data_IF_183218838231
#
_entry.id   IF_183218838231
#
_cell.length_a   1.000
_cell.length_b   1.000
_cell.length_c   1.000
_cell.angle_alpha   90.00
_cell.angle_beta   90.00
_cell.angle_gamma   90.00
#
_symmetry.space_group_name_H-M   'P 1'
#
loop_
_entity.id
_entity.type
_entity.pdbx_description
1 polymer ?
#
# COMPACT_ATOMS: atom_id res chain seq x y z
N UNK A 1 -16.88 -0.17 -13.23
CA UNK A 1 -17.03 0.76 -12.34
C UNK A 1 -15.81 1.66 -12.43
N UNK A 2 -15.56 2.84 -12.43
CA UNK A 2 -14.41 3.90 -12.44
C UNK A 2 -14.18 4.17 -11.43
N UNK A 3 -12.18 4.02 -10.58
CA UNK A 3 -12.03 4.47 -10.16
C UNK A 3 -11.15 5.75 -10.34
N UNK A 4 -10.71 7.07 -9.74
CA UNK A 4 -9.82 7.70 -10.39
C UNK A 4 -8.52 7.35 -10.47
N UNK A 5 -7.76 7.11 -10.82
CA UNK A 5 -6.30 7.04 -10.50
C UNK A 5 -5.10 7.77 -11.17
N UNK A 6 -4.59 8.29 -10.42
CA UNK A 6 -3.59 9.49 -10.90
C UNK A 6 -2.71 8.72 -12.11
N UNK A 7 -2.06 9.52 -12.91
CA UNK A 7 -1.42 9.10 -13.80
C UNK A 7 0.03 8.08 -13.44
N UNK A 8 0.73 9.25 -12.25
CA UNK A 8 1.67 8.61 -11.60
C UNK A 8 1.30 6.88 -11.32
N UNK A 9 -0.03 6.84 -10.44
CA UNK A 9 -0.32 5.83 -9.99
C UNK A 9 -0.46 4.60 -10.99
N UNK A 10 -0.60 5.11 -12.59
CA UNK A 10 -1.17 4.07 -13.59
C UNK A 10 0.37 3.37 -14.19
N UNK A 11 1.42 5.02 -14.09
CA UNK A 11 2.59 4.22 -14.53
C UNK A 11 2.87 3.10 -13.41
N UNK A 12 3.17 3.57 -12.37
CA UNK A 12 3.65 2.90 -10.98
C UNK A 12 3.10 1.33 -11.34
N UNK A 13 1.98 1.33 -11.54
CA UNK A 13 1.05 -0.17 -11.66
C UNK A 13 2.09 -1.03 -13.28
N UNK A 14 1.46 -0.33 -14.07
CA UNK A 14 2.09 -0.89 -15.50
C UNK A 14 3.75 -1.17 -15.10
N UNK A 15 4.41 -0.32 -14.59
CA UNK A 15 5.81 -0.71 -14.37
C UNK A 15 6.27 -2.06 -12.96
N UNK A 16 5.39 -1.74 -12.09
CA UNK A 16 5.20 -2.83 -10.88
C UNK A 16 4.74 -4.44 -11.76
N UNK A 17 3.81 -3.89 -12.14
CA UNK A 17 3.07 -5.25 -13.21
C UNK A 17 2.47 -6.48 -11.93
N UNK A 18 2.72 -7.46 -12.29
CA UNK A 18 2.45 -8.78 -11.62
C UNK A 18 3.05 -8.92 -10.45
N UNK A 19 4.18 -8.15 -10.21
CA UNK A 19 4.84 -8.41 -8.45
C UNK A 19 4.09 -7.26 -7.38
N UNK A 20 2.76 -6.80 -7.90
CA UNK A 20 1.60 -6.23 -7.00
C UNK A 20 0.96 -6.96 -6.61
N UNK A 21 0.08 -7.44 -7.94
CA UNK A 21 -0.91 -8.51 -7.41
C UNK A 21 -1.22 -9.99 -7.33
N UNK A 22 0.17 -10.63 -7.76
CA UNK A 22 -0.08 -12.14 -7.84
C UNK A 22 1.21 -12.40 -6.13
N UNK A 23 0.63 -12.13 -5.34
CA UNK A 23 1.17 -12.71 -3.98
C UNK A 23 1.80 -13.63 -3.46
N UNK A 24 0.62 -14.45 -4.07
CA UNK A 24 1.24 -16.13 -4.42
C UNK A 24 2.33 -16.62 -4.94
N UNK A 25 3.03 -16.19 -5.63
CA UNK A 25 4.08 -16.26 -5.79
C UNK A 25 5.48 -16.08 -4.84
N UNK A 26 5.31 -15.33 -4.35
CA UNK A 26 6.33 -15.26 -2.80
C UNK A 26 5.95 -15.83 -1.57
N UNK A 27 6.74 -16.63 -1.18
CA UNK A 27 6.78 -17.16 0.14
C UNK A 27 6.39 -16.05 1.09
N UNK A 28 6.80 -15.17 1.30
CA UNK A 28 6.23 -14.14 2.45
C UNK A 28 6.36 -13.20 2.14
N UNK A 29 6.06 -12.19 2.96
CA UNK A 29 6.05 -10.55 2.82
C UNK A 29 7.87 -9.80 2.55
N UNK A 30 9.01 -10.45 3.40
CA UNK A 30 10.12 -9.77 2.93
C UNK A 30 10.39 -10.33 1.53
N UNK A 31 10.44 -11.14 0.98
CA UNK A 31 10.43 -11.82 -0.43
C UNK A 31 10.02 -11.23 -1.26
N UNK A 32 8.52 -10.73 -0.90
CA UNK A 32 8.09 -10.00 -2.11
C UNK A 32 8.48 -8.72 -2.16
N UNK A 33 8.70 -8.04 -1.06
CA UNK A 33 9.37 -6.55 -0.49
C UNK A 33 10.78 -6.23 -1.41
N UNK A 34 11.37 -7.36 -1.43
CA UNK A 34 12.77 -7.62 -2.24
C UNK A 34 12.56 -7.34 -3.77
N UNK A 35 11.50 -8.38 -4.09
CA UNK A 35 11.32 -8.32 -5.56
C UNK A 35 11.27 -6.52 -5.91
N UNK A 36 9.74 -6.26 -5.10
CA UNK A 36 9.55 -4.23 -5.35
C UNK A 36 10.63 -3.97 -5.65
N UNK A 37 12.11 -3.85 -4.45
CA UNK A 37 13.24 -3.16 -4.09
C UNK A 37 14.20 -3.47 -5.76
N UNK A 38 14.28 -4.83 -6.08
CA UNK A 38 14.94 -4.92 -7.18
C UNK A 38 14.41 -3.85 -8.51
N UNK A 39 13.24 -4.26 -8.39
CA UNK A 39 12.16 -3.49 -9.72
C UNK A 39 12.25 -2.02 -9.77
N UNK A 40 12.35 -1.49 -8.43
CA UNK A 40 12.43 0.00 -8.22
C UNK A 40 13.88 0.34 -8.51
N UNK A 41 15.02 -0.15 -8.14
CA UNK A 41 16.33 -0.62 -8.69
C UNK A 41 16.78 0.08 -9.99
N UNK A 42 16.32 -1.23 -10.88
CA UNK A 42 16.04 -0.75 -12.52
C UNK A 42 15.74 0.58 -12.64
N UNK A 43 13.90 0.73 -12.24
CA UNK A 43 13.31 2.54 -12.42
C UNK A 43 14.07 3.09 -12.33
N UNK A 44 15.12 3.32 -11.14
CA UNK A 44 15.89 4.43 -10.37
C UNK A 44 17.24 4.60 -11.68
N UNK A 45 17.89 3.59 -12.35
CA UNK A 45 18.79 3.53 -12.85
C UNK A 45 18.39 3.90 -14.50
N UNK A 46 16.85 3.53 -15.20
CA UNK A 46 16.77 4.15 -16.03
C UNK A 46 15.70 5.55 -16.16
N UNK A 47 16.24 5.98 -14.93
CA UNK A 47 15.75 7.98 -14.48
C UNK A 47 14.00 7.75 -14.59
N UNK A 48 13.45 7.02 -14.28
CA UNK A 48 11.79 6.98 -14.39
C UNK A 48 11.61 7.80 -13.29
N UNK A 49 10.65 8.76 -14.06
CA UNK A 49 10.23 9.94 -13.12
C UNK A 49 9.12 9.62 -11.98
N UNK A 50 8.49 8.67 -11.97
CA UNK A 50 7.15 8.08 -11.20
C UNK A 50 8.41 7.71 -9.92
N UNK A 51 9.11 6.78 -10.42
CA UNK A 51 10.17 6.28 -9.30
C UNK A 51 10.63 7.21 -8.67
N UNK A 52 11.22 8.36 -9.28
CA UNK A 52 11.94 9.14 -8.38
C UNK A 52 11.31 9.94 -7.26
N UNK A 53 9.52 9.96 -7.88
CA UNK A 53 8.44 10.25 -7.23
C UNK A 53 8.31 10.07 -5.81
N UNK A 54 8.34 8.19 -5.83
CA UNK A 54 8.00 7.14 -5.04
C UNK A 54 9.14 7.54 -3.89
N UNK A 55 10.24 7.54 -4.75
CA UNK A 55 11.63 7.95 -3.45
C UNK A 55 11.54 8.99 -2.65
N UNK A 56 10.88 10.25 -3.51
CA UNK A 56 10.94 11.15 -2.65
C UNK A 56 9.54 11.15 -1.70
N UNK A 57 8.57 10.42 -1.60
CA UNK A 57 7.82 10.20 -0.80
C UNK A 57 7.83 9.25 0.39
N UNK A 58 8.57 8.23 0.39
CA UNK A 58 8.82 7.68 1.52
C UNK A 58 10.42 7.56 1.61
N UNK A 59 11.19 7.85 0.89
CA UNK A 59 12.47 7.64 1.36
C UNK A 59 12.97 8.91 2.64
N UNK A 60 13.53 8.45 4.07
CA UNK A 60 14.06 9.78 4.92
C UNK A 60 14.51 11.03 4.40
N UNK A 61 15.67 10.34 3.25
CA UNK A 61 16.62 11.42 3.91
C UNK A 61 16.11 12.27 2.08
N UNK A 62 15.32 11.72 1.43
CA UNK A 62 14.59 12.16 -0.01
C UNK A 62 13.32 13.19 0.33
N UNK A 63 13.15 13.11 1.21
CA UNK A 63 11.25 13.63 1.45
C UNK A 63 11.05 14.57 1.02
N UNK A 64 10.09 14.77 0.05
CA UNK A 64 9.81 16.14 -0.97
C UNK A 64 11.18 16.89 -1.91
N UNK A 65 12.05 15.97 -1.92
CA UNK A 65 13.67 16.54 -2.53
C UNK A 65 13.85 15.30 -3.91
N UNK A 66 12.64 15.55 -4.50
CA UNK A 66 13.12 14.43 -5.64
C UNK A 66 14.39 14.97 -6.91
N UNK A 67 14.43 15.71 -6.85
CA UNK A 67 15.04 17.01 -7.51
C UNK A 67 16.79 16.57 -7.08
N UNK A 68 17.35 16.11 -5.99
CA UNK A 68 18.66 15.85 -5.25
C UNK A 68 18.66 14.42 -5.26
N UNK A 69 17.74 13.40 -6.01
CA UNK A 69 18.13 12.21 -6.13
C UNK A 69 19.03 11.89 -7.36
N UNK A 70 20.15 11.21 -7.10
CA UNK A 70 21.04 10.66 -8.24
C UNK A 70 21.15 9.63 -8.11
N UNK A 71 20.27 9.03 -9.64
CA UNK A 71 20.20 7.69 -10.00
C UNK A 71 21.11 6.97 -9.73
N UNK A 72 22.43 7.53 -10.56
CA UNK A 72 24.35 6.63 -10.33
C UNK A 72 24.51 6.20 -8.54
N UNK A 73 24.14 6.79 -8.11
CA UNK A 73 24.42 6.59 -6.48
C UNK A 73 23.77 5.87 -5.69
N UNK A 74 22.31 6.15 -6.23
CA UNK A 74 20.94 5.59 -5.63
C UNK A 74 21.40 4.06 -5.56
N UNK A 75 21.53 3.51 -4.19
CA UNK A 75 22.10 1.83 -4.19
C UNK A 75 20.15 1.29 -3.66
N UNK A 76 20.96 0.03 -3.86
CA UNK A 76 19.66 -1.08 -3.60
C UNK A 76 19.44 -1.09 -2.17
N UNK A 77 19.93 -1.14 -1.32
CA UNK A 77 19.87 -0.67 -0.29
C UNK A 77 18.80 0.07 0.01
N UNK A 78 19.26 1.58 -0.43
CA UNK A 78 18.06 2.54 -0.78
C UNK A 78 16.98 2.48 -0.77
N UNK A 79 16.54 1.44 -2.25
CA UNK A 79 15.53 0.95 -2.69
C UNK A 79 15.00 0.34 -1.61
N UNK A 80 15.41 -0.74 -0.90
CA UNK A 80 14.76 -1.66 0.12
C UNK A 80 14.17 -0.45 1.19
N UNK A 81 15.16 0.53 1.87
CA UNK A 81 15.00 1.20 2.95
C UNK A 81 13.25 2.20 1.98
N UNK A 82 13.68 2.41 0.55
CA UNK A 82 12.74 3.19 0.23
C UNK A 82 10.98 2.22 0.81
N UNK A 83 11.36 1.02 0.09
CA UNK A 83 9.92 -0.01 -0.09
C UNK A 83 9.50 -0.69 0.93
N UNK A 84 10.58 -0.75 2.28
CA UNK A 84 10.45 -0.73 4.04
C UNK A 84 9.61 0.40 4.51
N UNK A 85 10.01 1.66 4.31
CA UNK A 85 9.15 3.13 5.06
C UNK A 85 7.66 3.26 4.14
N UNK A 86 7.43 2.44 3.04
CA UNK A 86 6.19 2.73 1.83
C UNK A 86 5.61 1.79 3.08
N UNK A 87 5.92 0.68 2.86
CA UNK A 87 4.80 -0.57 3.55
C UNK A 87 4.73 -0.43 5.29
N UNK A 88 5.02 0.71 5.84
CA UNK A 88 5.29 1.07 7.39
C UNK A 88 5.76 0.57 7.95
N UNK A 89 7.27 -0.03 7.61
CA UNK A 89 8.07 -0.76 8.36
C UNK A 89 9.18 0.39 8.88
N UNK A 90 9.77 0.39 9.69
CA UNK A 90 10.62 1.26 10.20
C UNK A 90 11.73 1.35 9.79
N UNK A 91 12.12 0.00 9.16
CA UNK A 91 13.60 -0.09 8.41
C UNK A 91 13.73 -1.22 7.45
N UNK A 92 14.73 -1.68 6.71
CA UNK A 92 14.29 -2.86 5.87
C UNK A 92 14.75 -4.19 7.18
N UNK A 93 15.98 -3.75 7.64
CA UNK A 93 16.17 -4.15 9.11
C UNK A 93 15.36 -4.88 9.58
N UNK A 94 14.26 -4.10 10.24
CA UNK A 94 12.79 -4.05 10.90
C UNK A 94 11.78 -5.15 10.41
N UNK A 95 12.08 -5.24 8.89
CA UNK A 95 10.98 -6.43 8.05
C UNK A 95 11.91 -7.40 8.09
N UNK A 96 12.98 -7.67 7.85
CA UNK A 96 13.69 -8.89 8.35
C UNK A 96 13.89 -9.84 9.49
N UNK A 97 13.85 -8.78 10.48
CA UNK A 97 13.66 -9.58 11.58
C UNK A 97 12.50 -10.66 11.51
N UNK A 98 11.17 -10.35 10.57
CA UNK A 98 10.12 -11.16 10.71
C UNK A 98 9.99 -11.87 9.24
N UNK A 99 10.93 -12.66 9.48
CA UNK A 99 11.24 -13.85 8.01
C UNK A 99 10.39 -14.53 7.82
N UNK A 100 9.00 -14.97 8.44
CA UNK A 100 7.76 -15.40 8.51
C UNK A 100 6.92 -14.59 8.35
N UNK A 101 6.63 -13.30 7.96
CA UNK A 101 5.83 -13.18 7.87
C UNK A 101 4.85 -13.03 6.76
N UNK A 102 3.59 -13.68 7.24
CA UNK A 102 2.58 -14.29 5.53
C UNK A 102 1.14 -12.99 5.38
N UNK A 103 0.81 -13.41 3.85
CA UNK A 103 -0.01 -12.61 3.86
C UNK A 103 -1.50 -13.15 4.38
N UNK A 104 -2.40 -12.40 4.98
CA UNK A 104 -3.73 -12.52 4.48
C UNK A 104 -4.57 -12.67 2.97
N UNK A 105 -4.12 -13.09 1.93
CA UNK A 105 -4.65 -13.15 1.19
C UNK A 105 -6.07 -12.99 0.36
N UNK A 106 -7.42 -12.70 1.35
CA UNK A 106 -8.59 -12.78 1.51
C UNK A 106 -8.52 -11.33 2.01
N UNK A 107 -8.28 -10.72 2.79
CA UNK A 107 -7.95 -9.37 3.39
C UNK A 107 -7.46 -8.59 1.80
N UNK A 108 -5.82 -8.88 1.60
CA UNK A 108 -5.66 -8.49 0.23
C UNK A 108 -6.57 -7.80 -0.90
N UNK A 109 -6.99 -9.29 -1.25
CA UNK A 109 -8.33 -9.24 -2.40
C UNK A 109 -8.85 -8.73 -2.41
N UNK A 110 -9.83 -8.24 -0.63
CA UNK A 110 -10.84 -7.51 0.09
C UNK A 110 -10.70 -5.96 -0.41
N UNK A 111 -9.27 -6.09 -0.29
CA UNK A 111 -8.80 -4.31 -0.68
C UNK A 111 -8.55 -4.07 -1.78
N UNK A 112 -8.40 -4.89 -2.47
CA UNK A 112 -8.35 -4.68 -4.04
C UNK A 112 -10.14 -4.33 -4.71
N UNK A 113 -10.44 -5.15 -4.42
CA UNK A 113 -11.86 -4.91 -4.51
C UNK A 113 -12.54 -3.14 -3.77
N UNK A 114 -12.00 -3.29 -2.44
CA UNK A 114 -12.52 -1.83 -2.29
C UNK A 114 -11.88 -0.76 -3.00
N UNK A 115 -10.94 -0.64 -3.22
CA UNK A 115 -9.80 0.16 -4.31
C UNK A 115 -10.48 0.31 -5.74
N UNK A 116 -11.13 -0.80 -6.01
CA UNK A 116 -11.74 -0.91 -7.13
C UNK A 116 -13.01 -0.34 -7.56
N UNK A 117 -13.67 -0.43 -6.53
CA UNK A 117 -14.89 0.19 -6.66
C UNK A 117 -16.04 -1.12 -6.64
N UNK A 118 -15.61 -2.48 -6.21
CA UNK A 118 -16.07 -3.63 -6.50
C UNK A 118 -17.48 -3.39 -5.33
N UNK A 119 -18.03 -2.66 -4.98
CA UNK A 119 -18.67 -3.23 -3.77
C UNK A 119 -19.71 -4.31 -3.91
N UNK A 120 -20.37 -5.16 -4.78
CA UNK A 120 -20.97 -6.36 -4.82
C UNK A 120 -20.01 -7.52 -4.32
N UNK A 121 -18.40 -7.25 -4.99
CA UNK A 121 -17.60 -8.38 -4.01
C UNK A 121 -17.04 -8.23 -2.85
N UNK A 122 -16.84 -6.81 -2.54
CA UNK A 122 -17.00 -6.71 -1.10
C UNK A 122 -18.13 -7.19 -0.42
N UNK A 123 -19.35 -6.94 -0.89
CA UNK A 123 -20.30 -7.43 0.24
C UNK A 123 -20.19 -9.06 0.43
N UNK A 124 -20.13 -9.98 -0.41
CA UNK A 124 -20.30 -11.27 -0.66
C UNK A 124 -18.56 -11.38 0.42
N UNK A 125 -17.20 -10.95 0.00
CA UNK A 125 -16.34 -11.88 0.97
C UNK A 125 -16.72 -11.51 2.41
N UNK A 126 -17.26 -10.36 3.11
CA UNK A 126 -17.18 -9.98 3.98
C UNK A 126 -18.47 -10.81 5.01
N UNK A 127 -19.71 -11.34 3.80
CA UNK A 127 -20.64 -11.93 4.46
C UNK A 127 -20.60 -13.50 4.55
N UNK A 128 -19.43 -13.80 3.50
CA UNK A 128 -18.23 -14.80 3.97
C UNK A 128 -17.26 -15.05 4.92
N UNK A 129 -16.55 -13.96 5.29
CA UNK A 129 -15.26 -13.73 6.21
C UNK A 129 -15.71 -12.44 7.04
N UNK A 130 -16.74 -12.09 7.46
CA UNK A 130 -17.10 -11.71 8.67
C UNK A 130 -15.68 -10.71 9.56
N UNK A 131 -14.77 -11.63 10.00
CA UNK A 131 -13.61 -11.72 10.81
C UNK A 131 -12.82 -10.29 10.04
N UNK A 132 -12.57 -10.20 8.47
CA UNK A 132 -12.03 -9.03 7.59
C UNK A 132 -12.46 -7.68 8.18
N UNK A 133 -13.06 -7.22 8.60
CA UNK A 133 -14.11 -6.18 9.55
C UNK A 133 -12.73 -5.58 10.03
N UNK A 134 -12.10 -6.73 10.82
CA UNK A 134 -11.14 -6.27 12.33
C UNK A 134 -10.10 -6.49 12.07
N UNK A 135 -9.90 -7.70 10.60
CA UNK A 135 -8.29 -8.35 10.37
C UNK A 135 -7.66 -7.04 9.76
N UNK A 136 -6.05 -6.79 10.07
CA UNK A 136 -5.24 -5.83 10.05
C UNK A 136 -4.15 -6.41 9.02
N UNK A 137 -4.09 -5.13 8.33
CA UNK A 137 -2.38 -5.66 7.29
C UNK A 137 -1.85 -5.81 7.99
N UNK A 138 -0.73 -7.52 7.21
CA UNK A 138 0.29 -7.20 7.66
C UNK A 138 1.56 -6.41 7.62
N UNK A 139 1.50 -5.73 6.54
CA UNK A 139 2.35 -4.27 6.76
C UNK A 139 2.32 -3.51 7.93
N UNK A 140 3.46 -2.92 8.26
CA UNK A 140 3.94 -2.30 9.31
C UNK A 140 2.88 -0.94 9.96
N UNK A 141 2.35 -0.50 8.53
CA UNK A 141 1.06 0.60 8.81
C UNK A 141 0.03 0.04 9.77
N UNK A 142 -0.13 -1.04 9.31
CA UNK A 142 -1.29 -2.09 10.27
C UNK A 142 -2.68 -1.53 10.19
N UNK A 143 -3.01 -1.38 8.56
CA UNK A 143 -4.29 -0.82 8.41
C UNK A 143 -5.72 -1.48 8.30
N UNK A 144 -6.61 -1.53 8.96
CA UNK A 144 -7.79 -2.07 8.97
C UNK A 144 -8.62 -1.74 7.12
N UNK A 145 -9.41 -2.56 6.53
CA UNK A 145 -10.23 -1.91 5.34
C UNK A 145 -10.76 -0.77 5.69
N UNK A 146 -11.24 -0.38 6.58
CA UNK A 146 -11.60 1.00 6.53
C UNK A 146 -11.16 2.21 6.44
N UNK A 147 -9.61 2.19 6.70
CA UNK A 147 -8.78 2.93 6.84
C UNK A 147 -7.80 3.27 5.49
N UNK A 148 -7.60 1.36 4.55
CA UNK A 148 -7.61 1.56 3.56
C UNK A 148 -8.49 2.58 2.38
N UNK A 149 -9.94 2.98 2.86
CA UNK A 149 -10.93 3.55 2.46
C UNK A 149 -10.52 5.21 2.30
N UNK A 150 -9.39 5.66 2.93
CA UNK A 150 -9.00 6.58 3.10
C UNK A 150 -7.64 7.18 2.31
N UNK A 151 -7.18 6.13 1.26
CA UNK A 151 -6.42 5.92 0.35
C UNK A 151 -5.06 6.94 0.70
N UNK A 152 -4.77 7.24 1.67
CA UNK A 152 -3.08 8.08 2.25
C UNK A 152 -2.48 7.50 3.02
N UNK A 153 -1.38 7.29 3.02
CA UNK A 153 -0.53 6.25 4.27
C UNK A 153 -0.54 4.66 3.77
N UNK A 154 -1.07 4.34 2.54
CA UNK A 154 -1.00 3.01 2.56
C UNK A 154 0.09 3.14 1.42
N UNK A 155 0.22 1.93 0.58
CA UNK A 155 1.07 1.51 0.04
C UNK A 155 0.72 2.33 -1.54
N UNK A 156 1.86 3.20 -2.02
CA UNK A 156 2.16 3.98 -3.32
C UNK A 156 0.43 3.94 -4.25
N UNK A 157 0.95 2.67 -4.75
CA UNK A 157 0.37 2.05 -5.77
C UNK A 157 -0.94 1.79 -5.80
N UNK A 158 -1.70 1.68 -4.38
CA UNK A 158 -2.78 1.91 -3.70
C UNK A 158 -3.48 2.98 -3.47
N UNK A 159 -3.20 3.78 -3.85
CA UNK A 159 -3.07 5.55 -3.86
C UNK A 159 -4.23 6.12 -4.92
N UNK A 160 -5.72 5.20 -4.83
CA UNK A 160 -6.62 5.58 -5.75
C UNK A 160 -7.78 5.44 -5.28
N UNK A 161 -8.90 6.31 -5.74
CA UNK A 161 -10.47 6.28 -5.76
C UNK A 161 -11.54 5.99 -6.11
N UNK A 162 -11.87 5.16 -6.04
CA UNK A 162 -13.46 4.69 -6.68
C UNK A 162 -14.35 5.87 -6.34
N UNK A 163 -15.17 6.07 -7.72
CA UNK A 163 -16.10 7.14 -7.23
C UNK A 163 -17.21 6.55 -6.68
N UNK A 164 -17.83 5.43 -6.54
CA UNK A 164 -18.48 4.88 -5.52
C UNK A 164 -18.19 4.95 -3.74
N UNK A 165 -17.02 5.68 -3.53
CA UNK A 165 -16.35 5.51 -2.19
C UNK A 165 -16.79 5.85 -0.92
N UNK A 166 -18.37 6.60 -1.17
CA UNK A 166 -18.99 6.72 0.10
C UNK A 166 -20.34 5.62 0.01
N UNK A 167 -20.34 5.00 -0.51
CA UNK A 167 -21.60 3.89 -0.59
C UNK A 167 -20.84 2.83 -0.28
N UNK A 168 -19.29 2.18 -0.36
CA UNK A 168 -18.58 1.35 0.54
C UNK A 168 -18.34 1.78 2.13
N UNK A 169 -17.63 3.00 2.37
CA UNK A 169 -17.64 3.40 3.78
C UNK A 169 -18.88 3.28 4.43
N UNK A 170 -20.06 3.65 3.80
CA UNK A 170 -21.24 3.60 4.56
C UNK A 170 -21.63 1.73 4.70
N UNK A 171 -22.13 1.39 3.84
CA UNK A 171 -21.62 -0.34 3.92
C UNK A 171 -20.75 -0.67 4.62
N UNK A 172 -19.38 -0.49 5.16
CA UNK A 172 -18.36 -1.09 5.69
C UNK A 172 -18.96 -0.68 7.12
N UNK A 173 -19.46 0.67 7.67
CA UNK A 173 -19.60 0.77 8.74
C UNK A 173 -20.98 0.35 9.10
N UNK A 174 -21.68 0.21 8.52
CA UNK A 174 -23.34 -0.42 8.66
C UNK A 174 -23.31 -1.76 9.19
N UNK A 175 -22.02 -2.50 8.57
CA UNK A 175 -21.86 -3.93 8.83
C UNK A 175 -20.76 -4.56 9.79
N UNK A 176 -20.18 -2.96 10.51
CA UNK A 176 -19.46 -3.40 12.03
C UNK A 176 -18.26 -2.71 11.67
N UNK A 177 -17.64 -2.31 10.99
CA UNK A 177 -16.20 -1.84 10.67
C UNK A 177 -15.71 -0.46 12.11
N UNK A 178 -14.39 -0.61 12.79
CA UNK A 178 -14.51 0.12 13.63
C UNK A 178 -14.03 1.59 13.23
N UNK A 179 -14.73 2.58 13.20
CA UNK A 179 -14.42 3.98 12.93
C UNK A 179 -13.29 4.92 13.40
N UNK A 180 -12.98 3.90 14.70
CA UNK A 180 -11.95 4.67 15.35
C UNK A 180 -10.35 3.84 15.13
N UNK A 181 -10.83 2.83 14.25
CA UNK A 181 -9.17 2.17 14.05
C UNK A 181 -8.20 2.33 13.32
N UNK A 182 -6.80 2.82 14.49
CA UNK A 182 -6.15 3.42 14.06
C UNK A 182 -4.66 2.31 13.01
N UNK A 183 -4.23 3.19 12.12
CA UNK A 183 -2.94 2.47 11.17
C UNK A 183 -1.81 3.68 11.60
N UNK A 184 -0.78 3.04 11.40
CA UNK A 184 0.42 3.36 11.93
C UNK A 184 1.05 4.35 10.13
N UNK A 185 1.25 5.49 10.19
CA UNK A 185 1.92 6.14 8.68
C UNK A 185 2.41 7.58 8.63
N UNK A 186 3.57 7.67 7.99
CA UNK A 186 4.50 8.50 8.36
C UNK A 186 5.25 9.21 9.63
N UNK A 187 5.25 7.77 10.44
CA UNK A 187 6.04 8.11 11.79
C UNK A 187 4.97 8.15 12.62
N UNK A 188 3.27 8.68 12.89
CA UNK A 188 2.56 8.71 13.56
C UNK A 188 1.30 7.93 13.02
N UNK A 189 -0.09 7.60 13.99
CA UNK A 189 -1.15 7.10 14.43
C UNK A 189 -2.15 7.88 13.93
N UNK A 190 -2.91 7.32 12.86
CA UNK A 190 -3.94 8.27 12.28
C UNK A 190 -5.26 7.17 12.60
N UNK A 191 -6.62 8.01 12.50
CA UNK A 191 -7.40 7.30 12.48
C UNK A 191 -8.54 7.82 11.15
N UNK A 192 -9.48 7.11 10.72
CA UNK A 192 -10.29 7.73 9.44
C UNK A 192 -10.86 9.10 9.66
N UNK A 193 -11.00 9.83 11.15
CA UNK A 193 -11.50 10.94 11.72
C UNK A 193 -10.96 12.29 11.58
N UNK A 194 -9.07 11.88 11.26
CA UNK A 194 -7.38 12.82 11.13
C UNK A 194 -7.95 12.96 9.73
N UNK A 195 -8.05 11.79 8.82
CA UNK A 195 -7.78 12.23 6.84
C UNK A 195 -9.59 12.79 6.68
N UNK A 196 -9.34 13.94 6.37
CA UNK A 196 -10.42 15.10 5.79
C UNK A 196 -10.67 14.39 4.18
N UNK A 197 -11.81 13.63 4.37
CA UNK A 197 -12.91 13.21 3.05
C UNK A 197 -13.09 14.33 2.41
#
# INVERSE_FOLDING_TARGET
>A
MQAYIPQLISELKEFYGDDLYNLESYSNIPEHLEALAQRMHIGVRESHSFILTEISNYHKDYLGKKEVINPKEFSIDDCRQTIANEYGFASWTALNQQPNLLYNYDFEKAINFLLDGNLPAIRKVISEKPELLTERSKYGHNATLLNYAGSNGVEFWRQQVPLNLPEIVTYLLEVGADKTAIMKVYGGEFNLSLIHI
#
